data_IF_812067322215
#
_entry.id   IF_812067322215
#
_cell.length_a   1.000
_cell.length_b   1.000
_cell.length_c   1.000
_cell.angle_alpha   90.00
_cell.angle_beta   90.00
_cell.angle_gamma   90.00
#
_symmetry.space_group_name_H-M   'P 1'
#
loop_
_entity.id
_entity.type
_entity.pdbx_description
1 polymer ?
#
# COMPACT_ATOMS: atom_id res chain seq x y z
N UNK A 1 14.78 41.77 -26.54
CA UNK A 1 14.73 41.68 -25.03
C UNK A 1 13.93 40.68 -24.01
N UNK A 2 14.98 40.05 -23.68
CA UNK A 2 14.27 38.95 -22.08
C UNK A 2 12.58 39.02 -22.10
N UNK A 3 12.03 38.27 -22.29
CA UNK A 3 11.57 37.12 -21.45
C UNK A 3 11.01 37.17 -20.11
N UNK A 4 9.42 36.93 -20.21
CA UNK A 4 8.84 36.48 -19.08
C UNK A 4 7.74 35.69 -19.92
N UNK A 5 8.06 34.82 -20.51
CA UNK A 5 7.13 33.54 -20.15
C UNK A 5 6.45 32.76 -18.79
N UNK A 6 5.38 33.64 -18.70
CA UNK A 6 4.92 33.30 -16.97
C UNK A 6 4.94 31.73 -16.91
N UNK A 7 5.35 31.20 -16.10
CA UNK A 7 5.21 29.91 -15.76
C UNK A 7 3.71 29.37 -15.53
N UNK A 8 3.15 29.10 -16.43
CA UNK A 8 2.01 28.26 -16.09
C UNK A 8 2.18 27.33 -15.41
N UNK A 9 1.79 27.11 -14.10
CA UNK A 9 1.02 25.75 -13.55
C UNK A 9 1.60 24.53 -13.29
N UNK A 10 2.35 24.33 -12.65
CA UNK A 10 3.14 23.43 -12.12
C UNK A 10 2.14 22.76 -10.93
N UNK A 11 1.32 23.06 -10.59
CA UNK A 11 0.70 22.40 -9.58
C UNK A 11 -0.17 20.99 -9.46
N UNK A 12 0.20 20.11 -9.97
CA UNK A 12 0.07 19.14 -10.05
C UNK A 12 1.22 17.93 -9.81
N UNK A 13 0.58 17.41 -8.58
CA UNK A 13 0.80 15.84 -8.05
C UNK A 13 2.09 15.39 -7.15
N UNK A 14 2.04 16.42 -6.22
CA UNK A 14 2.51 15.39 -5.26
C UNK A 14 1.20 14.68 -4.53
N UNK A 15 0.81 13.92 -4.91
CA UNK A 15 0.48 12.26 -4.27
C UNK A 15 1.02 11.90 -3.67
N UNK A 16 1.10 12.36 -2.35
CA UNK A 16 2.06 11.21 -1.49
C UNK A 16 0.97 10.49 -1.14
N UNK A 17 1.08 9.30 -1.69
CA UNK A 17 0.42 7.97 -0.93
C UNK A 17 0.70 7.35 -0.54
N UNK A 18 0.86 6.61 0.58
CA UNK A 18 0.87 5.71 1.19
C UNK A 18 1.27 4.18 1.20
N UNK A 19 2.11 3.85 -0.06
CA UNK A 19 2.05 2.71 -0.78
C UNK A 19 1.41 1.35 0.07
N UNK A 20 2.02 1.30 1.29
CA UNK A 20 1.90 0.40 2.69
C UNK A 20 0.13 0.47 2.41
N UNK A 21 0.30 1.78 3.04
CA UNK A 21 -1.24 1.91 3.65
C UNK A 21 -2.59 1.43 2.18
N UNK A 22 -1.92 1.42 0.93
CA UNK A 22 -2.80 0.97 -0.22
C UNK A 22 -3.05 -0.40 -0.27
N UNK A 23 -1.85 -0.87 -0.57
CA UNK A 23 -0.89 -2.57 -0.40
C UNK A 23 -2.37 -2.91 0.46
N UNK A 24 -2.39 -2.57 1.70
CA UNK A 24 -2.85 -3.05 3.30
C UNK A 24 -4.62 -3.39 2.98
N UNK A 25 -4.95 -1.84 2.59
CA UNK A 25 -6.91 -1.83 1.93
C UNK A 25 -6.85 -2.67 0.93
N UNK A 26 -6.08 -3.07 0.35
CA UNK A 26 -6.36 -4.08 -1.06
C UNK A 26 -6.52 -5.15 -0.39
N UNK A 27 -4.96 -6.09 0.58
CA UNK A 27 -5.01 -7.24 1.05
C UNK A 27 -6.23 -7.35 1.82
N UNK A 28 -7.02 -6.76 2.75
CA UNK A 28 -8.20 -6.50 3.25
C UNK A 28 -9.59 -7.06 2.59
N UNK A 29 -9.40 -6.19 1.29
CA UNK A 29 -10.79 -6.30 0.49
C UNK A 29 -10.94 -7.71 -0.03
N UNK A 30 -9.68 -8.16 -0.98
CA UNK A 30 -9.35 -9.55 -1.23
C UNK A 30 -9.33 -10.25 -0.03
N UNK A 31 -9.24 -10.29 1.46
CA UNK A 31 -9.51 -11.03 2.41
C UNK A 31 -11.12 -11.39 2.58
N UNK A 32 -11.66 -10.10 2.40
CA UNK A 32 -13.41 -10.36 3.06
C UNK A 32 -14.11 -10.95 1.52
N UNK A 33 -13.24 -10.78 0.05
CA UNK A 33 -13.63 -11.61 -0.98
C UNK A 33 -13.06 -12.64 -1.10
N UNK A 34 -12.92 -13.53 0.01
CA UNK A 34 -12.26 -15.13 0.40
C UNK A 34 -11.15 -15.08 -0.91
N UNK A 35 -10.77 -14.50 -1.56
CA UNK A 35 -9.84 -14.78 -2.02
C UNK A 35 -8.43 -14.59 -1.17
N UNK A 36 -8.41 -15.34 0.06
CA UNK A 36 -6.80 -15.60 0.89
C UNK A 36 -5.36 -16.12 0.14
N UNK A 37 -5.33 -16.27 -0.91
CA UNK A 37 -4.41 -16.44 -1.89
C UNK A 37 -3.79 -14.98 -1.99
N UNK A 38 -4.09 -14.55 -2.56
CA UNK A 38 -4.02 -13.08 -2.84
C UNK A 38 -3.60 -11.99 -1.82
N UNK A 39 -4.41 -12.11 -0.98
CA UNK A 39 -4.19 -11.54 0.42
C UNK A 39 -3.10 -11.47 1.13
N UNK A 40 -2.68 -12.84 1.00
CA UNK A 40 -1.73 -13.20 1.51
C UNK A 40 -0.12 -12.77 1.48
N UNK A 41 -0.53 -12.80 -0.15
CA UNK A 41 0.80 -12.51 -1.07
C UNK A 41 0.66 -10.95 -0.68
N UNK A 42 -0.42 -9.83 -0.85
CA UNK A 42 0.07 -8.80 -0.49
C UNK A 42 0.40 -7.84 1.28
N UNK A 43 -0.16 -9.41 1.85
CA UNK A 43 0.20 -8.99 3.36
C UNK A 43 1.88 -9.17 3.20
N UNK A 44 2.41 -10.18 2.97
CA UNK A 44 3.80 -10.42 2.75
C UNK A 44 4.96 -9.26 2.02
N UNK A 45 4.42 -9.20 1.05
CA UNK A 45 4.44 -7.69 -0.07
C UNK A 45 5.09 -6.28 1.20
N UNK A 46 3.91 -6.52 2.09
CA UNK A 46 3.96 -5.21 2.67
C UNK A 46 4.83 -5.14 3.66
N UNK A 47 5.22 -6.36 4.59
CA UNK A 47 6.44 -6.97 5.33
C UNK A 47 7.92 -7.10 5.14
N UNK A 48 8.15 -7.05 4.13
CA UNK A 48 8.97 -7.33 2.74
C UNK A 48 9.53 -5.65 2.29
N UNK A 49 8.86 -4.57 1.74
CA UNK A 49 9.15 -3.81 0.91
C UNK A 49 8.82 -2.55 2.44
N UNK A 50 8.43 -2.38 2.88
CA UNK A 50 7.51 -1.59 3.71
C UNK A 50 7.83 -1.69 5.30
N UNK A 51 8.76 -2.47 5.86
CA UNK A 51 9.44 -2.92 7.25
C UNK A 51 9.09 -2.00 8.39
N UNK A 52 9.06 -0.69 7.86
CA UNK A 52 9.40 0.09 8.93
C UNK A 52 7.71 1.00 8.62
N UNK A 53 6.70 0.76 7.99
CA UNK A 53 5.74 1.39 7.77
C UNK A 53 4.56 0.86 9.28
N UNK A 54 3.59 1.50 9.54
CA UNK A 54 2.68 0.80 10.76
C UNK A 54 1.65 -0.23 10.08
N UNK A 55 2.00 -0.57 9.13
CA UNK A 55 1.19 -1.36 7.97
C UNK A 55 1.72 -2.82 8.43
N UNK A 56 3.35 -2.83 8.39
CA UNK A 56 4.30 -3.79 8.21
C UNK A 56 3.70 -5.03 9.57
N UNK A 57 3.57 -4.03 10.70
CA UNK A 57 3.01 -4.76 11.79
C UNK A 57 1.30 -5.30 11.27
N UNK A 58 0.76 -4.47 11.17
CA UNK A 58 -0.84 -4.82 10.96
C UNK A 58 -0.76 -6.56 9.90
N UNK A 59 0.53 -6.14 9.07
CA UNK A 59 0.33 -7.53 7.80
C UNK A 59 0.52 -8.73 8.62
N UNK A 60 1.35 -8.47 9.45
CA UNK A 60 1.93 -9.64 9.90
C UNK A 60 0.98 -10.24 10.89
N UNK A 61 0.03 -9.56 11.97
CA UNK A 61 -0.96 -10.17 12.56
C UNK A 61 -1.61 -10.79 11.71
N UNK A 62 -2.36 -10.09 10.50
CA UNK A 62 -3.41 -10.84 9.18
C UNK A 62 -3.00 -11.75 8.86
N UNK A 63 -1.84 -12.43 8.09
CA UNK A 63 -0.99 -13.44 7.65
C UNK A 63 -0.93 -14.33 8.76
N UNK A 64 -0.19 -13.95 9.82
CA UNK A 64 -0.33 -15.47 10.55
C UNK A 64 -2.15 -16.15 11.21
N UNK A 65 -3.02 -15.10 11.04
CA UNK A 65 -4.22 -15.74 11.22
C UNK A 65 -4.19 -16.34 10.02
N UNK A 66 -4.20 -15.78 8.60
CA UNK A 66 -4.87 -16.83 7.97
C UNK A 66 -3.40 -18.25 7.27
N UNK A 67 -2.51 -18.05 8.15
CA UNK A 67 -1.68 -19.50 7.94
C UNK A 67 -2.29 -20.20 9.07
N UNK A 68 -2.98 -19.70 10.00
CA UNK A 68 -3.41 -20.62 10.90
C UNK A 68 -5.06 -21.43 10.74
N UNK A 69 -5.49 -20.75 9.78
CA UNK A 69 -6.91 -20.96 8.82
C UNK A 69 -6.78 -21.85 7.74
N UNK A 70 -5.33 -21.96 7.75
CA UNK A 70 -5.08 -22.80 6.30
C UNK A 70 -5.09 -24.95 6.77
#
# INVERSE_FOLDING_TARGET
>A
MRRFLGASLLLLLVGCGDKAKDLYDIAQLEEKQNNKPHATKLYRQIIEEYPNSPYANQAKTRLGELEKAR
#
